data_IF_152752300664
#
_entry.id   IF_152752300664
#
_cell.length_a   1.000
_cell.length_b   1.000
_cell.length_c   1.000
_cell.angle_alpha   90.00
_cell.angle_beta   90.00
_cell.angle_gamma   90.00
#
_symmetry.space_group_name_H-M   'P 1'
#
loop_
_entity.id
_entity.type
_entity.pdbx_description
1 polymer ?
#
# COMPACT_ATOMS: atom_id res chain seq x y z
N UNK A 1 -11.33 8.44 15.05
CA UNK A 1 -10.91 7.44 14.69
C UNK A 1 -10.33 6.86 13.89
N UNK A 2 -10.57 5.27 13.40
CA UNK A 2 -9.46 4.96 12.47
C UNK A 2 -10.04 4.12 11.36
N UNK A 3 -10.02 4.68 10.13
CA UNK A 3 -10.76 3.91 9.01
C UNK A 3 -9.97 3.47 8.08
N UNK A 4 -10.31 3.16 7.19
CA UNK A 4 -9.69 2.56 5.84
C UNK A 4 -10.49 2.57 4.65
N UNK A 5 -9.57 2.68 3.41
CA UNK A 5 -10.66 2.48 2.20
C UNK A 5 -9.60 1.95 0.98
N UNK A 6 -10.16 1.74 -0.53
CA UNK A 6 -9.36 0.71 -1.34
C UNK A 6 -9.12 2.38 -1.68
N UNK A 7 -8.09 2.12 -2.69
CA UNK A 7 -6.85 3.21 -3.44
C UNK A 7 -7.86 3.06 -4.55
N UNK A 8 -7.98 4.51 -5.19
CA UNK A 8 -8.99 4.83 -6.60
C UNK A 8 -7.69 5.64 -6.85
N UNK A 9 -7.75 5.83 -8.48
CA UNK A 9 -7.45 6.88 -9.22
C UNK A 9 -7.40 8.31 -8.36
N UNK A 10 -7.60 8.50 -8.16
CA UNK A 10 -7.47 10.12 -7.09
C UNK A 10 -6.32 10.05 -6.18
N UNK A 11 -6.37 8.93 -5.71
CA UNK A 11 -5.25 8.89 -4.72
C UNK A 11 -3.52 8.59 -5.25
N UNK A 12 -3.69 8.90 -6.10
CA UNK A 12 -2.11 8.45 -7.00
C UNK A 12 -1.61 9.63 -7.06
N UNK A 13 -1.49 10.82 -7.04
CA UNK A 13 -0.74 12.14 -6.64
C UNK A 13 -0.07 12.11 -5.22
N UNK A 14 -1.49 11.54 -3.96
CA UNK A 14 -0.85 12.00 -3.16
C UNK A 14 0.00 10.55 -2.71
N UNK A 15 -0.25 9.58 -2.86
CA UNK A 15 0.78 8.46 -2.59
C UNK A 15 1.76 8.70 -2.91
N UNK A 16 2.14 8.92 -4.54
CA UNK A 16 3.29 9.64 -5.43
C UNK A 16 3.77 10.43 -4.44
N UNK A 17 3.57 11.21 -3.48
CA UNK A 17 4.24 12.61 -3.10
C UNK A 17 4.62 12.25 -1.48
N UNK A 18 3.89 11.02 -1.24
CA UNK A 18 4.05 10.39 0.41
C UNK A 18 5.43 9.34 0.50
N UNK A 19 5.03 8.45 -1.06
CA UNK A 19 6.09 8.09 -1.08
C UNK A 19 7.22 8.52 -1.47
N UNK A 20 7.29 9.57 -2.07
CA UNK A 20 8.93 9.78 -1.70
C UNK A 20 9.46 10.89 -0.97
N UNK A 21 8.23 11.03 0.11
CA UNK A 21 8.75 11.67 1.50
C UNK A 21 9.37 10.27 2.01
N UNK A 22 8.85 9.37 2.34
CA UNK A 22 9.65 8.12 2.32
C UNK A 22 10.84 7.62 2.20
N UNK A 23 10.95 7.60 0.71
CA UNK A 23 12.21 7.38 0.33
C UNK A 23 13.88 8.23 0.49
N UNK A 24 13.17 9.47 0.66
CA UNK A 24 13.94 10.85 1.50
C UNK A 24 14.68 9.92 3.01
N UNK A 25 13.70 9.53 3.54
CA UNK A 25 14.49 8.46 4.66
C UNK A 25 14.68 7.22 4.73
N UNK A 26 14.63 6.71 3.56
CA UNK A 26 14.85 5.31 3.36
C UNK A 26 17.10 5.37 3.35
N UNK A 27 17.34 4.10 3.27
CA UNK A 27 18.72 3.78 2.77
C UNK A 27 18.96 3.92 1.35
N UNK A 28 17.86 3.98 0.68
CA UNK A 28 18.32 4.40 -0.93
C UNK A 28 17.92 5.90 -1.22
N UNK A 29 18.61 7.07 -0.53
CA UNK A 29 17.57 8.15 -0.34
C UNK A 29 18.41 9.20 -1.20
N UNK A 30 19.83 8.19 -1.79
CA UNK A 30 20.90 9.19 -2.38
C UNK A 30 20.46 8.74 -4.11
N UNK A 31 19.44 7.98 -4.51
CA UNK A 31 19.30 8.05 -5.99
C UNK A 31 18.25 8.77 -5.96
N UNK A 32 17.44 7.93 -7.41
CA UNK A 32 16.90 9.26 -7.86
C UNK A 32 15.35 8.76 -7.64
N UNK A 33 14.40 9.53 -7.19
CA UNK A 33 13.18 9.07 -7.28
C UNK A 33 12.33 9.42 -8.46
N UNK A 34 11.65 8.04 -9.27
CA UNK A 34 11.05 8.03 -10.30
C UNK A 34 9.79 8.19 -10.26
N UNK A 35 9.14 9.29 -10.14
CA UNK A 35 7.45 9.74 -10.05
C UNK A 35 6.68 8.88 -10.76
N UNK A 36 7.52 9.28 -12.12
CA UNK A 36 6.31 8.60 -13.65
C UNK A 36 6.01 6.96 -13.11
N UNK A 37 7.20 6.38 -13.15
CA UNK A 37 7.36 5.17 -12.39
C UNK A 37 6.57 4.58 -11.86
N UNK A 38 6.28 5.53 -10.72
CA UNK A 38 5.67 5.00 -9.63
C UNK A 38 3.77 5.39 -9.61
N UNK A 39 3.79 6.31 -10.19
CA UNK A 39 2.51 6.51 -11.29
C UNK A 39 1.67 5.77 -11.77
N UNK A 40 2.83 4.62 -12.80
CA UNK A 40 2.17 4.06 -13.79
C UNK A 40 1.88 2.56 -13.02
N UNK A 41 3.22 2.01 -11.96
CA UNK A 41 2.98 0.73 -10.57
C UNK A 41 1.37 1.18 -10.04
N UNK A 42 1.46 2.52 -9.79
CA UNK A 42 0.01 2.84 -9.06
C UNK A 42 -1.41 2.69 -9.40
N UNK A 43 -1.09 2.99 -11.12
CA UNK A 43 -2.75 2.92 -11.85
C UNK A 43 -2.61 1.38 -11.63
N UNK A 44 -1.95 0.88 -12.40
CA UNK A 44 -1.71 -0.93 -12.32
C UNK A 44 -2.31 -1.23 -11.14
N UNK A 45 -1.67 -1.17 -9.72
CA UNK A 45 -2.50 -1.26 -8.35
C UNK A 45 -4.00 -1.22 -8.78
N UNK A 46 -4.75 -0.15 -9.10
CA UNK A 46 -5.85 0.44 -9.02
C UNK A 46 -6.50 -0.27 -9.72
N UNK A 47 -5.90 -0.91 -11.17
CA UNK A 47 -6.77 -1.56 -12.05
C UNK A 47 -6.83 -2.91 -12.19
N UNK A 48 -6.11 -3.07 -11.27
CA UNK A 48 -6.05 -5.01 -11.02
C UNK A 48 -6.23 -5.76 -9.65
N UNK A 49 -7.69 -5.14 -9.35
CA UNK A 49 -8.44 -5.49 -7.53
C UNK A 49 -8.21 -7.03 -7.89
N UNK A 50 -8.18 -7.78 -8.69
CA UNK A 50 -8.17 -9.21 -8.18
C UNK A 50 -6.53 -10.35 -7.84
N UNK A 51 -5.38 -9.24 -7.72
CA UNK A 51 -4.40 -9.57 -7.61
C UNK A 51 -3.27 -8.23 -6.84
N UNK A 52 -4.20 -7.41 -6.87
CA UNK A 52 -3.28 -5.96 -6.20
C UNK A 52 -4.39 -5.57 -5.14
N UNK A 53 -4.01 -5.09 -3.94
CA UNK A 53 -4.42 -4.59 -2.81
C UNK A 53 -3.57 -3.15 -2.74
N UNK A 54 -4.74 -2.16 -3.00
CA UNK A 54 -3.63 -1.13 -2.29
C UNK A 54 -5.11 -0.47 -1.10
N UNK A 55 -4.34 0.08 -0.54
CA UNK A 55 -5.51 0.55 0.96
C UNK A 55 -5.07 1.90 1.59
N UNK A 56 -5.72 2.40 1.60
CA UNK A 56 -5.88 4.22 2.30
C UNK A 56 -6.11 4.06 3.24
N UNK A 57 -5.40 4.68 4.52
CA UNK A 57 -5.55 4.30 6.00
C UNK A 57 -6.52 5.88 6.11
N UNK A 58 -6.93 6.19 7.10
CA UNK A 58 -7.83 7.51 7.48
C UNK A 58 -7.41 7.60 9.07
N UNK A 59 -7.23 8.92 9.31
CA UNK A 59 -7.92 9.06 11.09
C UNK A 59 -8.00 9.98 10.99
N UNK A 60 -9.35 10.91 11.38
CA UNK A 60 -10.37 11.73 11.83
C UNK A 60 -10.10 12.04 10.42
N UNK A 61 -10.77 11.29 9.26
CA UNK A 61 -11.00 11.70 7.91
C UNK A 61 -9.73 11.87 6.98
N UNK A 62 -8.78 12.31 7.67
CA UNK A 62 -7.51 12.16 7.09
C UNK A 62 -6.76 11.56 6.54
N UNK A 63 -6.45 11.69 5.04
CA UNK A 63 -5.04 10.59 4.74
C UNK A 63 -4.10 10.62 5.70
N UNK A 64 -3.57 9.29 6.19
CA UNK A 64 -2.77 8.91 7.36
C UNK A 64 -1.48 8.36 6.77
N UNK A 65 -2.18 7.35 5.82
CA UNK A 65 -0.63 6.60 5.19
C UNK A 65 -1.50 5.22 4.29
N UNK A 66 -0.39 4.64 3.50
CA UNK A 66 -1.26 3.48 2.50
C UNK A 66 -0.47 1.93 2.94
N UNK A 67 -1.51 1.31 2.15
CA UNK A 67 -0.58 -0.22 2.28
C UNK A 67 -0.66 -0.40 0.34
N UNK A 68 0.30 -1.08 -0.26
CA UNK A 68 0.13 -1.98 -1.48
C UNK A 68 0.56 -2.90 -0.96
N UNK A 69 -0.01 -4.16 -1.29
CA UNK A 69 0.05 -5.55 -1.50
C UNK A 69 -0.27 -6.36 -2.71
N UNK A 70 0.53 -7.64 -2.97
CA UNK A 70 0.14 -8.44 -4.48
C UNK A 70 -0.09 -10.14 -3.96
N UNK A 71 -1.19 -10.64 -4.56
CA UNK A 71 -1.07 -11.47 -4.33
C UNK A 71 -0.37 -12.45 -5.70
N UNK A 72 0.52 -13.37 -5.85
CA UNK A 72 1.51 -13.88 -6.72
C UNK A 72 1.23 -15.33 -6.16
N UNK A 73 1.61 -16.01 -7.39
CA UNK A 73 1.85 -18.07 -7.39
C UNK A 73 3.41 -17.94 -6.89
N UNK A 74 3.44 -18.95 -5.88
CA UNK A 74 4.77 -19.23 -5.36
C UNK A 74 5.31 -20.36 -6.37
N UNK A 75 6.41 -20.24 -6.63
CA UNK A 75 7.76 -20.59 -7.71
C UNK A 75 7.77 -22.12 -7.51
N UNK A 76 7.69 -22.71 -6.31
CA UNK A 76 7.74 -24.30 -6.19
C UNK A 76 6.38 -24.66 -5.68
N UNK A 77 5.24 -24.09 -5.57
CA UNK A 77 4.10 -24.66 -5.38
C UNK A 77 2.71 -24.25 -5.58
N UNK A 78 1.85 -24.77 -6.51
CA UNK A 78 0.98 -24.01 -6.49
C UNK A 78 0.13 -23.92 -5.43
N UNK A 79 0.77 -22.24 -4.94
CA UNK A 79 -0.12 -22.16 -4.31
C UNK A 79 0.01 -20.46 -4.25
N UNK A 80 -1.43 -19.79 -3.79
CA UNK A 80 -0.99 -18.22 -3.36
C UNK A 80 -0.65 -17.98 -2.33
N UNK A 81 0.55 -16.75 -2.45
CA UNK A 81 0.99 -16.01 -1.71
C UNK A 81 0.61 -14.85 -1.79
N UNK A 82 0.28 -14.16 -0.51
CA UNK A 82 0.00 -12.20 -0.38
C UNK A 82 1.19 -11.81 0.46
N UNK A 83 1.48 -10.62 -0.28
CA UNK A 83 2.67 -9.81 -0.07
C UNK A 83 2.61 -8.75 0.26
N UNK A 84 2.95 -8.19 1.09
CA UNK A 84 2.72 -6.81 1.80
C UNK A 84 3.89 -5.95 1.17
N UNK A 85 4.06 -4.85 -0.18
CA UNK A 85 5.24 -4.50 -0.80
C UNK A 85 5.60 -3.29 -0.56
N UNK A 86 4.56 -2.26 0.02
CA UNK A 86 4.79 -1.37 0.51
C UNK A 86 3.58 -0.43 2.02
N UNK A 87 4.52 -0.26 2.96
CA UNK A 87 3.18 0.29 4.30
C UNK A 87 3.99 1.15 4.67
N UNK A 88 3.28 2.34 4.05
CA UNK A 88 4.30 4.01 4.57
C UNK A 88 3.23 4.74 5.54
N UNK A 89 3.32 5.34 6.52
CA UNK A 89 2.86 5.96 7.25
C UNK A 89 3.27 7.07 7.56
N UNK A 90 2.64 8.65 7.71
CA UNK A 90 2.91 10.28 8.01
C UNK A 90 3.57 10.21 8.96
N UNK A 91 4.40 10.77 8.93
CA UNK A 91 5.05 10.84 10.63
C UNK A 91 4.04 11.45 12.02
N UNK A 92 3.24 12.13 11.45
CA UNK A 92 2.18 12.92 12.41
C UNK A 92 1.46 11.41 13.24
N UNK A 93 0.96 10.07 12.23
CA UNK A 93 0.40 9.65 12.67
C UNK A 93 1.42 8.10 13.07
N UNK A 94 2.67 8.22 13.03
CA UNK A 94 3.36 6.71 13.50
C UNK A 94 3.03 6.61 15.25
N UNK A 95 3.01 5.55 15.91
CA UNK A 95 2.31 4.96 17.02
C UNK A 95 0.80 4.91 17.02
N UNK A 96 0.22 5.35 15.81
CA UNK A 96 -1.60 5.43 16.32
C UNK A 96 -1.80 3.80 15.68
N UNK A 97 -2.94 3.87 15.49
CA UNK A 97 -3.58 2.24 14.60
C UNK A 97 -3.64 2.56 13.59
N UNK A 98 -3.05 3.00 12.78
CA UNK A 98 -3.39 3.08 11.43
C UNK A 98 -3.20 1.86 10.76
N UNK A 99 -1.58 1.81 11.08
CA UNK A 99 -0.48 0.48 10.52
C UNK A 99 -0.84 -0.45 10.39
N UNK A 100 -1.28 -1.22 11.66
CA UNK A 100 -2.41 -2.43 12.94
C UNK A 100 -3.89 -2.16 11.52
N UNK A 101 -4.40 -1.62 11.58
CA UNK A 101 -5.96 -1.61 10.82
C UNK A 101 -5.45 -2.33 9.35
N UNK A 102 -4.42 -0.90 8.80
CA UNK A 102 -4.61 -1.36 7.12
C UNK A 102 -3.70 -2.85 7.22
N UNK A 103 -2.78 -3.37 8.20
CA UNK A 103 -2.42 -4.87 7.72
C UNK A 103 -3.42 -6.24 7.86
N UNK A 104 -4.07 -5.68 8.92
CA UNK A 104 -5.50 -6.42 9.26
C UNK A 104 -6.41 -6.76 8.22
N UNK A 105 -6.86 -5.28 7.31
CA UNK A 105 -7.36 -5.85 6.14
C UNK A 105 -6.97 -6.10 4.96
N UNK A 106 -5.52 -5.97 5.14
CA UNK A 106 -4.74 -6.35 4.17
C UNK A 106 -4.69 -8.05 4.35
N UNK A 107 -4.45 -8.66 5.13
CA UNK A 107 -4.66 -10.45 5.71
C UNK A 107 -6.31 -10.51 5.23
N UNK A 108 -7.35 -9.85 5.59
CA UNK A 108 -8.53 -10.12 5.27
C UNK A 108 -8.80 -10.27 4.28
N UNK A 109 -8.31 -8.88 2.76
CA UNK A 109 -8.26 -9.02 1.85
C UNK A 109 -7.35 -10.50 0.92
N UNK A 110 -6.51 -11.01 1.63
CA UNK A 110 -5.80 -11.93 1.10
C UNK A 110 -6.56 -12.98 1.13
N UNK A 111 -7.35 -13.63 2.65
CA UNK A 111 -7.94 -14.89 2.80
C UNK A 111 -9.18 -14.83 1.92
N UNK A 112 -9.67 -13.88 1.73
CA UNK A 112 -11.00 -13.36 0.52
C UNK A 112 -10.12 -13.97 -0.74
N UNK A 113 -9.22 -13.45 -0.81
CA UNK A 113 -9.05 -14.14 -2.46
C UNK A 113 -8.13 -15.71 -2.63
N UNK A 114 -8.06 -16.27 -1.32
CA UNK A 114 -8.00 -17.34 -0.93
C UNK A 114 -6.50 -17.43 -1.01
N UNK A 115 -5.55 -16.31 -0.35
CA UNK A 115 -4.15 -16.43 -0.87
C UNK A 115 -3.66 -16.41 1.24
N UNK A 116 -1.93 -17.05 0.78
CA UNK A 116 -1.89 -17.24 2.04
C UNK A 116 -0.69 -16.05 2.20
#
# INVERSE_FOLDING_TARGET
>A
MIDWRFLTLDDIEWVTKVGKQMFAESEWKEGEYDAKKIKKYLHHVASHPLYMCGLIGLKDDKKAGFLIGQIGEYRFMNKLIARENELCILPEYRGSMVAITLMKKFIEWAKTMKAD
#
